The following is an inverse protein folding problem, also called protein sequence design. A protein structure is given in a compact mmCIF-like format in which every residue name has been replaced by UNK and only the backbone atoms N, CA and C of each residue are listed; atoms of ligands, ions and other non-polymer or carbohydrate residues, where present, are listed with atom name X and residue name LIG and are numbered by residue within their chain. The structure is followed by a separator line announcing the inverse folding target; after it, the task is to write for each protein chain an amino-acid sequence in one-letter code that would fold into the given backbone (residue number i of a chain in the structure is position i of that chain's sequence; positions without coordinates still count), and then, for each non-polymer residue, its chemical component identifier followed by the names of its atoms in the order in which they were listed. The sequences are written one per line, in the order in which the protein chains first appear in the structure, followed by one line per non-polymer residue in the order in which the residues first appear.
data_IF_259244314789
#
_entry.id   IF_259244314789
#
_cell.length_a   1.000
_cell.length_b   1.000
_cell.length_c   1.000
_cell.angle_alpha   90.00
_cell.angle_beta   90.00
_cell.angle_gamma   90.00
#
_symmetry.space_group_name_H-M   'P 1'
#
loop_
_entity.id
_entity.type
_entity.pdbx_description
1 polymer ?
#
# COMPACT_ATOMS: atom_id res chain seq x y z
N UNK A 1 -44.35 22.61 8.56
CA UNK A 1 -44.14 22.39 6.90
C UNK A 1 -42.11 22.57 7.30
N UNK A 2 -41.48 23.20 7.90
CA UNK A 2 -40.37 22.83 8.05
C UNK A 2 -39.64 22.06 8.90
N UNK A 3 -40.43 21.49 10.15
CA UNK A 3 -40.42 20.40 10.67
C UNK A 3 -39.88 18.95 10.67
N UNK A 4 -40.87 18.91 9.36
CA UNK A 4 -41.43 17.28 9.24
C UNK A 4 -39.34 17.00 8.57
N UNK A 5 -38.94 17.68 7.37
CA UNK A 5 -38.10 17.39 7.07
C UNK A 5 -36.71 16.82 8.02
N UNK A 6 -36.30 17.95 8.93
CA UNK A 6 -36.02 17.37 10.08
C UNK A 6 -36.30 16.44 10.90
N UNK A 7 -37.39 16.11 11.18
CA UNK A 7 -37.97 14.98 11.89
C UNK A 7 -37.38 13.59 10.92
N UNK A 8 -37.67 13.56 9.71
CA UNK A 8 -37.40 12.77 9.30
C UNK A 8 -35.88 11.97 8.75
N UNK A 9 -35.31 13.48 8.44
CA UNK A 9 -33.65 13.34 8.65
C UNK A 9 -33.13 12.66 9.94
N UNK A 10 -33.46 12.82 10.95
CA UNK A 10 -33.43 12.51 12.82
C UNK A 10 -33.24 10.85 12.49
N UNK A 11 -34.99 10.55 12.34
CA UNK A 11 -34.97 9.04 12.33
C UNK A 11 -34.03 8.08 11.56
N UNK A 12 -33.49 9.06 10.21
CA UNK A 12 -32.76 8.31 9.74
C UNK A 12 -31.78 7.88 10.20
N UNK A 13 -30.74 9.00 10.85
CA UNK A 13 -29.76 8.41 11.31
C UNK A 13 -29.77 8.11 12.52
N UNK A 14 -30.99 7.81 13.11
CA UNK A 14 -31.27 7.05 14.48
C UNK A 14 -31.31 5.58 14.31
N UNK A 15 -31.99 5.41 12.76
CA UNK A 15 -32.21 3.60 12.47
C UNK A 15 -31.01 3.52 11.60
N UNK A 16 -29.89 4.32 11.73
CA UNK A 16 -28.26 4.04 10.53
C UNK A 16 -27.46 3.68 12.23
N UNK A 17 -27.39 4.59 13.37
CA UNK A 17 -26.95 4.18 14.41
C UNK A 17 -27.52 3.08 14.86
N UNK A 18 -28.31 2.76 15.17
CA UNK A 18 -28.44 0.88 15.95
C UNK A 18 -28.07 -0.02 15.17
N UNK A 19 -27.45 0.18 13.88
CA UNK A 19 -26.88 -1.04 13.02
C UNK A 19 -25.37 -0.98 13.27
N UNK A 20 -24.79 0.38 14.31
CA UNK A 20 -23.22 0.48 13.82
C UNK A 20 -23.06 -0.28 14.98
N UNK A 21 -21.85 -1.01 15.33
CA UNK A 21 -21.82 -1.77 16.83
C UNK A 21 -20.56 -0.13 17.77
N UNK A 22 -20.95 -0.06 18.97
CA UNK A 22 -20.38 1.33 19.51
C UNK A 22 -21.26 2.18 19.39
N UNK A 23 -21.83 2.45 18.55
CA UNK A 23 -23.32 3.44 18.79
C UNK A 23 -24.13 3.40 19.86
N UNK A 24 -24.54 4.67 20.47
CA UNK A 24 -25.82 4.66 21.15
C UNK A 24 -26.31 5.98 20.99
N UNK A 25 -27.76 5.88 21.30
CA UNK A 25 -28.35 6.87 20.42
C UNK A 25 -29.04 7.84 21.72
N UNK A 26 -28.96 9.26 21.83
CA UNK A 26 -29.96 9.59 23.28
C UNK A 26 -30.75 10.71 22.51
N UNK A 27 -32.20 10.53 22.86
CA UNK A 27 -33.26 11.12 22.44
C UNK A 27 -34.04 11.56 23.73
N UNK A 28 -34.41 13.16 23.36
CA UNK A 28 -34.46 14.29 24.47
C UNK A 28 -35.84 14.13 24.82
N UNK A 29 -36.93 13.71 23.58
CA UNK A 29 -38.22 13.66 23.61
C UNK A 29 -39.14 14.74 23.78
N UNK A 30 -38.49 16.62 23.40
CA UNK A 30 -39.30 17.32 23.11
C UNK A 30 -40.55 17.46 22.75
N UNK A 31 -41.22 18.28 23.53
CA UNK A 31 -42.70 18.49 22.36
C UNK A 31 -42.40 19.01 21.14
N UNK A 32 -41.85 19.62 20.90
CA UNK A 32 -41.61 20.40 19.48
C UNK A 32 -40.28 20.39 18.84
N UNK A 33 -40.12 19.89 17.45
CA UNK A 33 -38.96 20.57 16.90
C UNK A 33 -38.78 21.89 15.86
N UNK A 34 -37.79 22.71 16.56
CA UNK A 34 -37.61 23.38 16.18
C UNK A 34 -36.53 24.29 15.54
N UNK A 35 -36.41 24.86 14.37
CA UNK A 35 -34.58 25.22 13.53
C UNK A 35 -33.47 25.23 15.07
N UNK A 36 -32.51 24.85 15.04
CA UNK A 36 -31.47 25.14 16.04
C UNK A 36 -31.51 24.70 17.05
N UNK A 37 -32.64 23.30 17.46
CA UNK A 37 -32.81 23.28 18.99
C UNK A 37 -32.31 21.54 18.82
N UNK A 38 -31.50 21.82 19.96
CA UNK A 38 -31.00 20.25 20.20
C UNK A 38 -32.27 19.40 20.41
N UNK A 39 -32.23 17.87 19.69
CA UNK A 39 -33.56 16.69 19.87
C UNK A 39 -32.81 16.05 20.41
N UNK A 40 -31.70 15.51 20.68
CA UNK A 40 -30.45 14.69 20.77
C UNK A 40 -29.02 14.59 20.28
N UNK A 41 -28.54 13.26 20.30
CA UNK A 41 -27.01 12.78 20.26
C UNK A 41 -26.95 11.47 19.88
N UNK A 42 -25.60 11.38 19.17
CA UNK A 42 -25.37 10.03 18.98
C UNK A 42 -24.15 10.02 19.61
N UNK A 43 -23.21 8.47 19.96
CA UNK A 43 -21.80 8.87 20.87
C UNK A 43 -21.63 7.73 19.71
N UNK A 44 -20.26 7.53 19.33
CA UNK A 44 -19.42 6.27 18.79
C UNK A 44 -18.34 6.21 19.58
N UNK A 45 -18.33 4.51 19.71
CA UNK A 45 -17.01 4.16 20.34
C UNK A 45 -16.45 3.58 19.62
N UNK A 46 -15.05 3.39 19.72
CA UNK A 46 -14.40 2.31 19.11
C UNK A 46 -12.75 1.77 19.61
N UNK A 47 -12.50 0.94 19.53
CA UNK A 47 -11.05 0.32 20.05
C UNK A 47 -10.03 1.68 18.97
N UNK A 48 -9.74 2.51 18.09
CA UNK A 48 -9.18 3.67 17.93
C UNK A 48 -10.00 4.73 17.17
N UNK A 49 -9.19 5.78 17.17
CA UNK A 49 -9.60 6.75 15.79
C UNK A 49 -10.47 6.48 14.88
N UNK A 50 -9.65 5.74 13.97
CA UNK A 50 -10.02 4.99 12.48
C UNK A 50 -11.13 4.45 12.78
N UNK A 51 -11.55 3.42 13.62
CA UNK A 51 -12.61 3.01 13.64
C UNK A 51 -13.91 3.99 14.25
N UNK A 52 -13.59 4.96 15.00
CA UNK A 52 -14.73 5.82 15.15
C UNK A 52 -14.95 6.63 13.78
N UNK A 53 -14.17 6.79 13.34
CA UNK A 53 -14.44 8.13 11.87
C UNK A 53 -15.05 6.59 10.82
N UNK A 54 -14.71 5.66 10.80
CA UNK A 54 -15.32 4.96 10.14
C UNK A 54 -17.06 4.81 10.16
N UNK A 55 -17.16 4.59 11.28
CA UNK A 55 -18.59 4.63 11.82
C UNK A 55 -19.08 5.61 11.95
N UNK A 56 -18.63 6.90 11.98
CA UNK A 56 -19.11 7.77 11.73
C UNK A 56 -19.85 8.01 10.04
N UNK A 57 -18.62 7.95 9.12
CA UNK A 57 -18.70 7.68 8.04
C UNK A 57 -20.31 7.37 7.30
N UNK A 58 -20.13 5.83 7.86
CA UNK A 58 -21.42 4.91 7.79
C UNK A 58 -22.98 5.68 8.42
N UNK A 59 -22.74 6.55 9.73
CA UNK A 59 -23.81 6.58 9.95
C UNK A 59 -24.52 8.33 8.99
N UNK A 60 -23.36 8.96 8.72
CA UNK A 60 -23.88 10.30 7.90
C UNK A 60 -24.32 9.92 6.48
N UNK A 61 -23.93 8.80 5.92
CA UNK A 61 -24.36 8.18 4.60
C UNK A 61 -23.91 9.34 3.76
N UNK A 62 -22.19 9.80 4.24
CA UNK A 62 -21.31 10.41 3.30
C UNK A 62 -21.42 8.91 1.90
N UNK A 63 -22.40 8.74 0.92
CA UNK A 63 -21.93 8.22 0.06
C UNK A 63 -20.46 8.01 -0.45
N UNK A 64 -19.67 7.10 -0.39
CA UNK A 64 -18.47 6.58 -0.49
C UNK A 64 -19.05 6.58 -1.98
N UNK A 65 -19.43 7.51 -3.09
CA UNK A 65 -19.49 7.59 -4.54
C UNK A 65 -18.08 8.33 -4.94
N UNK A 66 -17.22 8.46 -3.91
CA UNK A 66 -15.81 8.23 -4.02
C UNK A 66 -15.37 7.14 -4.39
N UNK A 67 -13.91 7.34 -4.55
CA UNK A 67 -13.63 5.72 -5.56
C UNK A 67 -13.57 4.91 -4.30
N UNK A 68 -14.10 3.49 -4.17
CA UNK A 68 -14.18 2.66 -2.98
C UNK A 68 -12.29 3.17 -2.40
N UNK A 69 -12.36 3.48 -1.12
CA UNK A 69 -11.26 3.71 -0.94
C UNK A 69 -10.38 2.26 -0.57
N UNK A 70 -9.79 1.73 -1.84
CA UNK A 70 -8.95 0.40 -1.83
C UNK A 70 -8.62 0.04 -0.54
N UNK A 71 -8.59 -0.41 0.38
CA UNK A 71 -7.39 -0.02 1.47
C UNK A 71 -6.40 -1.30 0.91
N UNK A 72 -5.23 -0.47 1.21
CA UNK A 72 -3.55 -0.91 0.64
C UNK A 72 -3.39 -1.93 1.42
N UNK A 73 -3.08 -3.74 0.50
CA UNK A 73 -2.69 -4.29 0.92
C UNK A 73 -0.79 -4.55 0.70
N UNK A 74 0.16 -3.31 -0.08
CA UNK A 74 1.21 -3.77 -0.09
C UNK A 74 1.65 -1.69 0.14
N UNK A 75 2.91 -1.62 0.47
CA UNK A 75 3.19 -0.58 0.79
C UNK A 75 4.77 -0.08 0.27
N UNK A 76 4.84 1.28 -0.78
CA UNK A 76 6.18 1.20 -1.57
C UNK A 76 6.52 2.33 -0.24
N UNK A 77 7.63 2.47 0.26
CA UNK A 77 8.33 3.26 0.51
C UNK A 77 9.70 3.83 0.37
N UNK A 78 10.18 4.88 0.93
CA UNK A 78 11.37 5.35 0.47
C UNK A 78 11.77 6.21 0.99
N UNK A 79 13.56 6.64 1.09
CA UNK A 79 13.73 7.83 2.44
C UNK A 79 14.04 9.09 1.82
N UNK A 80 13.66 9.22 0.29
CA UNK A 80 14.21 10.76 -0.41
C UNK A 80 13.10 10.63 -1.36
N UNK A 81 12.58 11.61 -2.35
CA UNK A 81 11.85 11.79 -3.37
C UNK A 81 12.54 11.38 -4.58
N UNK A 82 13.88 11.27 -4.44
CA UNK A 82 15.03 11.13 -5.50
C UNK A 82 15.01 9.55 -6.16
N UNK A 83 14.68 8.79 -4.77
CA UNK A 83 14.52 7.04 -5.07
C UNK A 83 13.59 6.86 -6.26
N UNK A 84 12.14 7.71 -5.94
CA UNK A 84 10.90 7.17 -7.00
C UNK A 84 11.68 7.03 -8.24
N UNK A 85 12.33 7.58 -9.03
CA UNK A 85 12.55 7.21 -10.68
C UNK A 85 12.75 5.73 -10.65
N UNK A 86 13.35 4.46 -9.50
CA UNK A 86 13.67 3.62 -9.46
C UNK A 86 12.27 2.72 -8.69
N UNK A 87 11.71 3.32 -7.65
CA UNK A 87 11.08 2.71 -6.75
C UNK A 87 9.57 2.84 -7.73
N UNK A 88 9.32 3.52 -8.67
CA UNK A 88 8.08 3.40 -9.22
C UNK A 88 7.94 2.15 -10.22
N UNK A 89 8.98 1.34 -10.30
CA UNK A 89 8.84 0.13 -11.01
C UNK A 89 8.14 -1.29 -10.12
N UNK A 90 8.37 -0.88 -8.60
CA UNK A 90 7.85 -1.66 -7.76
C UNK A 90 6.14 -1.14 -7.65
N UNK A 91 6.04 0.11 -7.77
CA UNK A 91 4.62 0.49 -8.39
C UNK A 91 3.67 -0.23 -9.31
N UNK A 92 4.58 0.27 -10.26
CA UNK A 92 4.17 -0.47 -11.87
C UNK A 92 3.49 -2.08 -11.41
N UNK A 93 4.63 -3.35 -11.40
CA UNK A 93 4.37 -4.22 -10.74
C UNK A 93 2.83 -4.24 -9.96
N UNK A 94 2.65 -3.68 -8.84
CA UNK A 94 1.46 -3.80 -8.23
C UNK A 94 0.38 -3.23 -8.72
N UNK A 95 0.27 -2.25 -9.87
CA UNK A 95 -0.83 -1.76 -10.62
C UNK A 95 -1.13 -3.10 -11.50
N UNK A 96 0.30 -3.75 -12.14
CA UNK A 96 -0.18 -4.87 -13.72
C UNK A 96 -1.23 -5.73 -12.81
N UNK A 97 -0.25 -6.20 -11.28
CA UNK A 97 -1.31 -7.41 -10.62
C UNK A 97 -2.70 -6.62 -10.09
N UNK A 98 -3.22 -5.33 -10.11
CA UNK A 98 -3.88 -4.95 -9.44
C UNK A 98 -4.26 -4.94 -7.84
N UNK A 99 -2.82 -5.05 -7.36
CA UNK A 99 -3.03 -5.03 -6.02
C UNK A 99 -2.72 -3.45 -5.51
N UNK A 100 -3.77 -3.57 -4.43
CA UNK A 100 -3.57 -2.10 -3.58
C UNK A 100 -2.92 -1.82 -2.63
N UNK A 101 -1.88 -0.64 -3.65
CA UNK A 101 -0.84 0.05 -2.74
C UNK A 101 -1.23 1.48 -2.40
N UNK A 102 -0.17 2.07 -1.37
CA UNK A 102 0.67 3.04 -0.68
C UNK A 102 1.87 3.58 -1.30
N UNK A 103 2.25 4.79 -1.96
CA UNK A 103 3.56 4.96 -2.40
C UNK A 103 3.63 6.41 -1.38
N UNK A 104 4.68 6.25 -0.54
CA UNK A 104 5.35 7.75 0.05
C UNK A 104 6.94 7.60 0.51
N UNK A 105 7.12 8.82 0.95
CA UNK A 105 8.28 9.14 1.78
C UNK A 105 8.28 9.09 3.27
N UNK A 106 9.20 8.13 3.49
CA UNK A 106 9.68 7.73 4.57
C UNK A 106 10.99 7.56 5.28
N UNK A 107 11.40 8.93 5.87
CA UNK A 107 13.00 8.77 5.93
C UNK A 107 13.16 8.45 7.59
N UNK A 108 14.29 7.35 7.26
CA UNK A 108 14.85 6.99 8.72
C UNK A 108 15.51 7.92 9.28
N UNK A 109 16.11 8.96 8.88
CA UNK A 109 17.32 9.70 9.16
C UNK A 109 16.55 10.66 9.35
N UNK A 110 15.77 11.50 8.72
CA UNK A 110 15.29 13.10 8.66
C UNK A 110 14.09 12.89 9.68
N UNK A 111 13.29 11.73 9.25
CA UNK A 111 12.21 11.57 10.44
C UNK A 111 11.75 10.86 10.97
N UNK A 112 12.84 10.05 11.82
CA UNK A 112 12.74 8.81 12.68
C UNK A 112 11.21 8.87 13.21
N UNK A 113 10.50 9.27 14.25
CA UNK A 113 9.57 9.17 14.72
C UNK A 113 8.01 8.64 13.46
N UNK A 114 8.37 9.92 12.22
CA UNK A 114 7.24 9.37 11.09
C UNK A 114 7.75 7.50 10.79
N UNK A 115 8.99 7.19 10.85
CA UNK A 115 8.97 6.01 10.29
C UNK A 115 8.61 5.10 11.05
N UNK A 116 8.94 4.99 12.66
CA UNK A 116 8.44 4.52 13.60
C UNK A 116 7.07 4.39 13.57
N UNK A 117 6.28 5.38 13.70
CA UNK A 117 4.78 5.70 13.49
C UNK A 117 4.25 4.79 12.48
N UNK A 118 4.78 4.81 11.45
CA UNK A 118 4.59 3.74 10.10
C UNK A 118 4.74 2.72 10.04
N UNK A 119 5.75 1.98 10.56
CA UNK A 119 5.96 0.74 10.71
C UNK A 119 5.14 0.37 11.72
N UNK A 120 5.04 0.74 13.02
CA UNK A 120 3.98 0.16 14.22
C UNK A 120 2.29 -0.22 13.69
N UNK A 121 2.23 0.80 12.60
CA UNK A 121 0.41 1.39 12.34
C UNK A 121 0.63 0.31 11.31
N UNK A 122 1.46 0.07 10.60
CA UNK A 122 1.54 -0.77 8.84
C UNK A 122 0.25 -1.76 8.75
N UNK A 123 0.58 -2.88 9.91
CA UNK A 123 -0.47 -4.37 9.63
C UNK A 123 -1.50 -3.59 10.65
N UNK A 124 -1.99 -3.01 11.09
CA UNK A 124 -3.52 -2.51 11.77
C UNK A 124 -4.17 -1.62 10.01
N UNK A 125 -3.34 -1.16 9.79
CA UNK A 125 -4.04 -0.37 8.52
C UNK A 125 -4.20 -1.67 7.19
N UNK A 126 -4.57 -2.42 7.61
CA UNK A 126 -4.50 -3.88 6.39
C UNK A 126 -3.29 -4.11 5.25
N UNK A 127 -1.95 -3.36 5.43
CA UNK A 127 -1.01 -3.67 4.85
C UNK A 127 -0.33 -5.23 5.10
N UNK A 128 0.32 -5.73 4.12
CA UNK A 128 0.65 -7.44 4.39
C UNK A 128 1.88 -7.68 4.14
N UNK A 129 2.53 -6.19 3.35
CA UNK A 129 4.11 -6.32 2.48
C UNK A 129 4.28 -5.08 2.18
N UNK A 130 5.72 -4.78 2.89
CA UNK A 130 6.26 -3.34 2.79
C UNK A 130 7.18 -3.49 1.99
N UNK A 131 7.43 -2.75 0.72
CA UNK A 131 9.02 -2.34 -0.02
C UNK A 131 9.73 -0.98 0.09
N UNK A 132 10.82 -1.25 0.76
CA UNK A 132 11.55 0.20 1.53
C UNK A 132 12.48 0.22 0.79
N UNK A 133 12.49 1.04 -0.50
CA UNK A 133 13.59 1.39 -1.17
C UNK A 133 15.03 2.44 0.03
N UNK A 134 16.38 2.31 -0.01
CA UNK A 134 17.28 3.25 0.54
C UNK A 134 18.58 2.98 0.22
N UNK A 135 18.99 4.39 -0.22
CA UNK A 135 20.55 4.15 -0.46
C UNK A 135 21.83 4.44 0.10
N UNK A 136 23.08 4.52 -0.04
CA UNK A 136 24.35 4.69 0.63
C UNK A 136 23.96 3.60 2.26
N UNK A 137 24.49 4.74 3.24
CA UNK A 137 23.85 4.11 4.78
C UNK A 137 22.43 3.70 5.08
N UNK A 138 21.88 2.39 3.92
CA UNK A 138 20.48 2.37 3.52
C UNK A 138 19.59 1.75 5.02
N UNK A 139 19.45 2.06 6.07
CA UNK A 139 18.90 1.76 7.07
C UNK A 139 17.22 1.89 7.38
N UNK A 140 16.74 2.21 6.12
CA UNK A 140 14.73 2.09 5.92
C UNK A 140 14.48 0.84 6.20
N UNK A 141 15.04 0.30 5.45
CA UNK A 141 14.13 -1.59 5.46
C UNK A 141 14.46 -2.27 6.56
N UNK A 142 16.05 -2.21 7.16
CA UNK A 142 16.08 -2.99 8.30
C UNK A 142 15.24 -2.27 9.46
N UNK A 143 15.22 -1.35 9.50
CA UNK A 143 14.96 -0.44 10.54
C UNK A 143 13.11 -0.17 10.58
N UNK A 144 12.54 -0.78 9.56
CA UNK A 144 11.11 -0.55 9.57
C UNK A 144 10.32 -2.03 9.72
N UNK A 145 11.72 -3.72 9.28
CA UNK A 145 11.54 -4.67 9.41
C UNK A 145 11.69 -5.03 10.99
N UNK A 146 12.95 -4.19 11.94
CA UNK A 146 12.76 -4.08 13.18
C UNK A 146 11.28 -4.01 14.03
N UNK A 147 10.29 -3.32 13.58
CA UNK A 147 9.47 -2.94 13.76
C UNK A 147 7.75 -3.32 13.51
N UNK A 148 7.70 -4.16 12.60
CA UNK A 148 6.88 -4.92 12.34
C UNK A 148 6.95 -6.14 12.53
N UNK A 149 5.97 -6.58 12.11
CA UNK A 149 5.83 -8.52 11.79
C UNK A 149 5.36 -8.39 10.52
N UNK A 150 4.92 -7.55 9.22
CA UNK A 150 4.92 -7.97 8.11
C UNK A 150 6.40 -8.07 7.16
N UNK A 151 6.45 -8.90 6.65
CA UNK A 151 7.64 -9.32 5.88
C UNK A 151 8.11 -7.77 5.13
N UNK A 152 9.45 -7.26 4.82
CA UNK A 152 10.05 -6.33 4.27
C UNK A 152 10.94 -6.15 3.50
N UNK A 153 10.54 -5.93 2.06
CA UNK A 153 11.77 -6.14 1.18
C UNK A 153 12.38 -4.78 1.05
N UNK A 154 13.77 -5.36 0.52
CA UNK A 154 14.78 -4.23 0.66
C UNK A 154 14.65 -3.80 -0.57
N UNK A 155 14.92 -2.54 -1.10
CA UNK A 155 15.72 -2.49 -2.15
C UNK A 155 16.77 -1.05 -2.30
N UNK A 156 18.24 -2.13 -2.46
CA UNK A 156 19.31 -1.27 -2.57
C UNK A 156 19.09 0.28 -3.77
N UNK A 157 19.36 1.17 -3.49
CA UNK A 157 19.16 2.41 -4.05
C UNK A 157 20.76 2.54 -4.74
N UNK A 158 21.03 2.73 -5.87
CA UNK A 158 22.14 2.87 -6.50
C UNK A 158 22.74 4.36 -5.66
N UNK A 159 24.32 4.23 -5.76
CA UNK A 159 24.91 5.03 -5.47
C UNK A 159 26.20 5.92 -6.22
N UNK A 160 26.13 7.52 -6.16
CA UNK A 160 26.85 7.69 -6.82
C UNK A 160 28.55 6.82 -6.86
N UNK A 161 28.74 7.08 -5.67
CA UNK A 161 30.32 6.55 -5.08
C UNK A 161 30.99 5.06 -5.01
N UNK A 162 29.84 4.28 -4.64
CA UNK A 162 29.66 2.96 -4.81
C UNK A 162 28.77 1.94 -4.97
N UNK A 163 28.11 2.44 -6.55
CA UNK A 163 27.14 2.12 -7.05
C UNK A 163 26.17 1.25 -6.97
N UNK A 164 25.46 1.48 -5.51
CA UNK A 164 24.59 0.71 -4.73
C UNK A 164 25.25 -0.33 -3.73
N UNK A 165 26.83 -0.42 -3.86
CA UNK A 165 27.16 -1.75 -3.04
C UNK A 165 27.11 -1.72 -1.09
N UNK A 166 27.21 -0.13 -0.77
CA UNK A 166 27.02 0.24 0.25
C UNK A 166 25.80 0.37 1.03
N UNK A 167 24.44 0.88 -0.30
CA UNK A 167 23.18 0.22 -0.34
C UNK A 167 22.90 -1.34 0.37
N UNK A 168 23.42 -1.89 -0.62
CA UNK A 168 23.75 -3.97 -0.78
C UNK A 168 23.62 -4.12 0.49
N UNK A 169 24.92 -4.00 1.22
CA UNK A 169 25.43 -4.30 2.53
C UNK A 169 24.72 -3.71 3.86
N UNK A 170 24.12 -3.02 3.75
CA UNK A 170 23.06 -2.23 4.74
C UNK A 170 22.37 -2.63 5.21
N UNK A 171 21.47 -3.04 3.94
CA UNK A 171 20.15 -3.77 3.27
C UNK A 171 20.07 -5.42 3.97
N UNK A 172 21.04 -6.17 3.51
CA UNK A 172 20.82 -7.86 3.28
C UNK A 172 22.10 -7.93 4.53
N UNK A 173 22.96 -7.24 5.21
CA UNK A 173 23.82 -8.04 6.63
C UNK A 173 22.96 -7.71 7.38
N UNK A 174 21.64 -7.64 7.59
CA UNK A 174 20.56 -8.11 8.65
C UNK A 174 21.64 -8.51 9.72
N UNK A 175 21.75 -8.55 11.00
CA UNK A 175 21.98 -9.37 12.42
C UNK A 175 20.56 -10.71 12.47
N UNK A 176 21.27 -11.59 13.42
CA UNK A 176 19.78 -12.93 13.45
C UNK A 176 18.59 -12.05 14.15
N UNK A 177 17.65 -12.31 13.83
CA UNK A 177 16.62 -11.98 14.34
C UNK A 177 15.45 -11.00 13.64
N UNK A 178 15.76 -10.17 12.41
CA UNK A 178 15.19 -9.16 12.32
C UNK A 178 16.11 -9.16 10.78
N UNK A 179 14.66 -9.93 9.92
CA UNK A 179 15.22 -10.65 8.39
C UNK A 179 14.87 -9.20 7.31
N UNK A 180 15.49 -8.99 6.67
CA UNK A 180 14.98 -8.55 5.33
C UNK A 180 15.17 -8.74 3.89
N UNK A 181 14.39 -9.16 3.18
CA UNK A 181 14.21 -9.66 1.97
C UNK A 181 14.29 -8.45 0.86
N UNK A 182 15.96 -8.74 0.77
CA UNK A 182 16.86 -8.10 0.21
C UNK A 182 16.77 -8.86 -1.32
N UNK A 183 16.38 -7.29 -2.85
CA UNK A 183 16.66 -7.64 -4.17
C UNK A 183 17.69 -6.95 -4.69
N UNK A 184 17.91 -7.50 -6.42
CA UNK A 184 18.77 -6.80 -6.46
C UNK A 184 19.25 -5.11 -6.51
N UNK A 185 20.32 -4.64 -6.53
CA UNK A 185 20.51 -3.06 -6.40
C UNK A 185 20.10 -2.08 -7.81
N UNK A 186 19.04 -1.75 -7.38
CA UNK A 186 17.67 -0.52 -8.05
C UNK A 186 16.19 -1.67 -8.89
N UNK A 187 16.77 -3.08 -8.41
CA UNK A 187 15.51 -3.42 -8.57
C UNK A 187 14.34 -3.71 -8.26
N UNK A 188 13.57 -2.38 -8.10
CA UNK A 188 12.93 -1.91 -7.63
C UNK A 188 11.49 -2.79 -8.26
N UNK A 189 11.31 -3.40 -9.67
CA UNK A 189 10.46 -4.29 -10.27
C UNK A 189 10.39 -5.52 -9.65
N UNK A 190 11.34 -6.45 -9.43
CA UNK A 190 11.71 -7.98 -8.41
C UNK A 190 11.08 -7.19 -7.37
N UNK A 191 11.51 -6.05 -6.86
CA UNK A 191 10.71 -5.71 -5.45
C UNK A 191 9.30 -6.12 -5.26
N UNK A 192 8.36 -5.75 -6.23
CA UNK A 192 7.33 -5.79 -6.98
C UNK A 192 6.59 -7.37 -6.80
N UNK A 193 7.32 -7.87 -7.67
CA UNK A 193 7.41 -9.27 -8.33
C UNK A 193 7.39 -9.91 -7.49
N UNK A 194 8.08 -9.53 -6.10
CA UNK A 194 8.25 -10.71 -4.97
C UNK A 194 7.42 -10.18 -3.88
N UNK A 195 6.69 -9.25 -3.51
CA UNK A 195 5.29 -8.79 -3.07
C UNK A 195 4.33 -9.33 -4.15
N UNK A 196 4.37 -9.43 -4.62
CA UNK A 196 3.03 -10.17 -5.57
C UNK A 196 3.33 -11.91 -5.25
N UNK A 197 4.21 -12.54 -5.12
CA UNK A 197 4.31 -14.05 -4.76
C UNK A 197 4.11 -13.91 -3.53
N UNK A 198 4.29 -13.08 -2.31
CA UNK A 198 4.30 -13.21 -1.25
C UNK A 198 2.40 -13.13 -0.92
N UNK A 199 2.25 -12.46 -1.41
CA UNK A 199 0.46 -12.29 -1.43
C UNK A 199 -0.11 -13.30 -2.29
N UNK A 200 0.47 -13.96 -3.09
CA UNK A 200 -0.48 -14.94 -3.87
C UNK A 200 -0.30 -16.14 -3.28
N UNK A 201 0.58 -16.30 -2.42
CA UNK A 201 0.96 -17.32 -1.40
C UNK A 201 -0.08 -17.99 -0.59
N UNK A 202 -1.52 -16.96 -0.94
CA UNK A 202 -2.58 -17.17 0.33
C UNK A 202 -3.85 -17.25 -1.11
N UNK A 203 -4.13 -16.71 -1.91
CA UNK A 203 -4.50 -15.99 -3.05
C UNK A 203 -4.83 -17.33 -4.08
N UNK A 204 -5.02 -17.20 -4.97
CA UNK A 204 -5.41 -18.96 -5.69
C UNK A 204 -5.54 -17.82 -7.05
N UNK A 205 -6.43 -16.74 -7.22
CA UNK A 205 -6.60 -15.92 -8.51
C UNK A 205 -5.29 -15.05 -8.58
N UNK A 206 -4.64 -14.85 -7.90
CA UNK A 206 -3.49 -14.18 -7.45
C UNK A 206 -2.21 -15.08 -8.10
N UNK A 207 -2.19 -16.05 -7.64
CA UNK A 207 -1.30 -17.10 -7.71
C UNK A 207 -1.49 -17.36 -9.15
N UNK A 208 -2.60 -17.73 -9.99
CA UNK A 208 -3.00 -18.12 -11.77
C UNK A 208 -2.55 -16.48 -11.97
N UNK A 209 -2.70 -15.22 -12.07
CA UNK A 209 -2.15 -14.28 -12.84
C UNK A 209 -0.42 -14.54 -12.21
N UNK A 210 0.46 -14.60 -11.75
CA UNK A 210 1.57 -15.25 -11.47
C UNK A 210 1.68 -16.19 -12.50
N UNK A 211 1.56 -17.06 -12.85
CA UNK A 211 1.58 -18.16 -13.56
C UNK A 211 2.03 -18.06 -15.00
N UNK A 212 0.55 -16.93 -15.16
CA UNK A 212 0.67 -16.65 -16.55
C UNK A 212 1.27 -15.01 -17.04
N UNK A 213 2.13 -14.78 -15.98
CA UNK A 213 3.04 -13.81 -16.35
C UNK A 213 4.25 -14.57 -16.41
N UNK A 214 4.67 -15.40 -15.83
CA UNK A 214 5.55 -16.19 -15.87
C UNK A 214 5.58 -17.16 -17.68
N UNK A 215 4.40 -17.55 -18.23
CA UNK A 215 4.06 -18.14 -19.39
C UNK A 215 5.03 -17.02 -20.22
N UNK A 216 4.12 -15.88 -19.97
CA UNK A 216 4.06 -14.81 -20.98
C UNK A 216 5.60 -14.20 -21.20
N UNK A 217 6.62 -14.58 -20.36
CA UNK A 217 7.57 -14.19 -19.85
C UNK A 217 8.52 -15.23 -21.28
N UNK A 218 8.26 -16.18 -20.67
CA UNK A 218 8.81 -17.64 -22.04
C UNK A 218 8.50 -17.16 -23.03
N UNK A 219 7.59 -17.13 -23.55
CA UNK A 219 6.52 -16.83 -24.93
C UNK A 219 7.54 -15.83 -25.12
N UNK A 220 7.75 -14.68 -24.82
CA UNK A 220 8.35 -13.68 -25.15
C UNK A 220 10.32 -13.77 -25.12
N UNK A 221 10.46 -14.43 -25.11
CA UNK A 221 11.64 -15.02 -25.07
C UNK A 221 12.05 -16.15 -26.32
N UNK A 222 11.17 -16.88 -26.52
CA UNK A 222 11.19 -17.77 -27.58
C UNK A 222 10.57 -16.77 -28.35
N UNK A 223 10.01 -16.01 -28.61
CA UNK A 223 9.33 -15.10 -29.75
C UNK A 223 11.32 -14.54 -30.43
N UNK A 224 11.70 -13.51 -29.68
CA UNK A 224 13.01 -12.93 -29.47
C UNK A 224 14.16 -14.15 -30.03
N UNK A 225 14.39 -15.37 -29.65
CA UNK A 225 14.89 -16.44 -29.97
C UNK A 225 15.16 -16.72 -31.44
N UNK A 226 13.73 -16.64 -31.65
CA UNK A 226 13.15 -17.10 -33.30
C UNK A 226 13.78 -16.13 -34.09
N UNK A 227 13.18 -14.34 -33.72
CA UNK A 227 13.75 -13.59 -34.59
C UNK A 227 15.54 -13.53 -34.67
N UNK A 228 15.81 -14.03 -33.70
CA UNK A 228 17.43 -13.78 -33.59
C UNK A 228 17.99 -14.85 -34.63
N UNK A 229 17.15 -15.78 -34.30
CA UNK A 229 17.43 -17.22 -35.13
C UNK A 229 17.78 -17.02 -36.92
N UNK A 230 16.63 -16.63 -37.29
CA UNK A 230 15.96 -15.71 -38.97
C UNK A 230 16.68 -15.10 -39.22
N UNK A 231 16.65 -13.71 -38.66
CA UNK A 231 17.38 -12.52 -39.05
C UNK A 231 18.87 -12.55 -38.80
N UNK A 232 19.46 -13.11 -38.25
CA UNK A 232 21.12 -13.28 -37.88
C UNK A 232 21.31 -11.69 -37.09
N UNK A 233 22.28 -11.94 -36.24
CA UNK A 233 22.89 -10.86 -34.88
C UNK A 233 22.67 -9.66 -35.72
N UNK A 234 23.09 -9.14 -37.09
CA UNK A 234 23.52 -7.91 -37.66
C UNK A 234 21.87 -7.47 -37.99
N UNK A 235 21.34 -7.66 -38.46
CA UNK A 235 19.78 -7.07 -38.61
C UNK A 235 18.56 -7.42 -37.46
N UNK A 236 18.76 -7.82 -36.68
CA UNK A 236 18.18 -8.32 -35.28
C UNK A 236 18.76 -6.80 -34.75
N UNK A 237 19.79 -6.67 -35.06
CA UNK A 237 20.32 -4.82 -33.32
C UNK A 237 19.64 -4.33 -34.61
N UNK A 238 19.33 -3.85 -35.96
CA UNK A 238 19.09 -2.66 -36.77
C UNK A 238 17.43 -2.81 -36.38
N UNK A 239 16.91 -3.66 -36.37
CA UNK A 239 15.43 -3.78 -36.59
C UNK A 239 14.94 -4.23 -35.16
N UNK A 240 14.98 -4.48 -34.30
CA UNK A 240 14.54 -5.54 -32.79
C UNK A 240 14.91 -4.43 -31.75
N UNK A 241 16.53 -3.65 -32.17
CA UNK A 241 17.53 -3.31 -30.63
C UNK A 241 17.87 -1.83 -30.81
N UNK A 242 17.49 -0.97 -31.98
CA UNK A 242 17.25 0.45 -31.94
C UNK A 242 16.61 1.39 -31.03
N UNK A 243 17.31 2.30 -30.48
CA UNK A 243 16.15 2.85 -29.06
C UNK A 243 15.25 3.21 -29.49
#
# INVERSE_FOLDING_TARGET
MRGDSGFVLAHQLIKRALNIPGASVHWYAKPEIRKQRKMGHITIVGPSMFDVKAHLDRLLQRDTDGPKKVRPRAAVIMGSDSDLPIMKDAAAILEKFNIPFELTIVSAHRTPERMYAYALSAKERGLEVIIAGAGGAAHLPGMVASLTTLPVIGVPIWTKSLQGTDSLLSIVQMPKGIPVATVAIGNAENAGLLAVRMLASRDTELSDRVNEYQQNLEDSVLVKARLLEELGWDKYLEQCMKP
#
